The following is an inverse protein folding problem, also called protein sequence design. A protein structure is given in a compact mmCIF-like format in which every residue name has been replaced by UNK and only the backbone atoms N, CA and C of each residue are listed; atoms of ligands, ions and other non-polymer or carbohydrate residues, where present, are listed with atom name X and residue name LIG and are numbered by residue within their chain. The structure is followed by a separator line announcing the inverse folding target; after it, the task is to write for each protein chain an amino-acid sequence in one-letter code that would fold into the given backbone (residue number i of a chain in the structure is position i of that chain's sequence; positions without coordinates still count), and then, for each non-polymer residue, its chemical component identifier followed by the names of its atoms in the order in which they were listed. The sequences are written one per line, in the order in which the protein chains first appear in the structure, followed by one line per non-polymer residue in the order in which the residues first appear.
data_IF_622816750077
#
_entry.id   IF_622816750077
#
_cell.length_a   1.000
_cell.length_b   1.000
_cell.length_c   1.000
_cell.angle_alpha   90.00
_cell.angle_beta   90.00
_cell.angle_gamma   90.00
#
_symmetry.space_group_name_H-M   'P 1'
#
loop_
_entity.id
_entity.type
_entity.pdbx_description
1 polymer ?
#
# COMPACT_ATOMS: atom_id res chain seq x y z
N UNK A 1 -23.04 -13.33 -77.44
CA UNK A 1 -23.11 -13.73 -76.07
C UNK A 1 -22.66 -12.45 -74.91
N UNK A 2 -23.32 -11.84 -74.22
CA UNK A 2 -23.29 -10.88 -73.70
C UNK A 2 -23.30 -10.79 -72.22
N UNK A 3 -22.16 -11.12 -71.31
CA UNK A 3 -21.31 -11.38 -69.99
C UNK A 3 -21.95 -10.26 -68.98
N UNK A 4 -23.43 -10.69 -68.05
CA UNK A 4 -23.31 -9.64 -66.98
C UNK A 4 -22.40 -9.74 -65.70
N UNK A 5 -22.05 -8.78 -65.90
CA UNK A 5 -20.58 -8.39 -64.55
C UNK A 5 -21.72 -8.36 -63.70
N UNK A 6 -22.06 -8.81 -62.49
CA UNK A 6 -22.59 -9.01 -61.14
C UNK A 6 -22.10 -8.00 -59.94
N UNK A 7 -22.72 -7.02 -59.51
CA UNK A 7 -22.00 -5.58 -59.19
C UNK A 7 -22.90 -6.15 -57.38
N UNK A 8 -22.16 -6.87 -56.87
CA UNK A 8 -22.37 -7.42 -55.59
C UNK A 8 -21.36 -7.81 -54.38
N UNK A 9 -19.93 -7.21 -54.96
CA UNK A 9 -18.49 -7.75 -54.04
C UNK A 9 -18.00 -6.12 -53.66
N UNK A 10 -18.90 -5.25 -53.20
CA UNK A 10 -18.43 -3.80 -52.91
C UNK A 10 -18.83 -3.56 -51.33
N UNK A 11 -19.64 -4.08 -50.52
CA UNK A 11 -20.24 -3.67 -49.47
C UNK A 11 -19.70 -4.45 -48.33
N UNK A 12 -18.64 -5.43 -48.04
CA UNK A 12 -18.20 -6.49 -47.00
C UNK A 12 -17.02 -6.35 -46.77
N UNK A 13 -16.25 -5.18 -47.40
CA UNK A 13 -14.48 -4.46 -46.71
C UNK A 13 -14.57 -3.73 -45.99
N UNK A 14 -16.13 -2.87 -45.71
CA UNK A 14 -15.75 -1.43 -44.99
C UNK A 14 -16.50 -2.03 -43.75
N UNK A 15 -16.76 -3.06 -43.24
CA UNK A 15 -17.32 -3.12 -41.68
C UNK A 15 -16.29 -4.01 -40.92
N UNK A 16 -15.63 -3.53 -41.40
CA UNK A 16 -13.83 -4.59 -40.53
C UNK A 16 -13.06 -3.59 -39.53
N UNK A 17 -13.05 -2.39 -40.24
CA UNK A 17 -12.38 -0.91 -39.65
C UNK A 17 -12.96 -0.22 -38.33
N UNK A 18 -13.90 -1.06 -38.04
CA UNK A 18 -14.52 0.06 -36.84
C UNK A 18 -14.29 -0.34 -35.32
N UNK A 19 -13.42 -1.85 -35.22
CA UNK A 19 -13.22 -2.77 -34.13
C UNK A 19 -12.19 -2.19 -33.57
N UNK A 20 -11.64 -1.43 -33.85
CA UNK A 20 -10.47 -0.92 -33.51
C UNK A 20 -10.27 0.22 -32.17
N UNK A 21 -12.00 -0.40 -31.69
CA UNK A 21 -12.13 0.61 -30.02
C UNK A 21 -10.56 0.89 -29.36
N UNK A 22 -10.31 1.54 -28.59
CA UNK A 22 -9.21 1.76 -27.72
C UNK A 22 -9.55 0.76 -26.62
N UNK A 23 -9.61 -0.61 -26.65
CA UNK A 23 -9.21 -1.23 -25.19
C UNK A 23 -8.81 -0.04 -24.47
N UNK A 24 -9.58 0.99 -23.83
CA UNK A 24 -9.02 2.26 -22.30
C UNK A 24 -9.21 1.10 -21.55
N UNK A 25 -7.91 0.87 -21.04
CA UNK A 25 -7.61 0.19 -19.83
C UNK A 25 -8.76 0.67 -18.67
N UNK A 26 -9.08 -0.50 -17.78
CA UNK A 26 -10.36 -0.57 -17.07
C UNK A 26 -9.51 0.23 -15.83
N UNK A 27 -10.43 1.45 -15.37
CA UNK A 27 -9.85 2.21 -14.20
C UNK A 27 -10.23 1.16 -13.30
N UNK A 28 -8.61 1.46 -12.23
CA UNK A 28 -8.04 0.31 -10.98
C UNK A 28 -9.27 0.79 -10.30
N UNK A 29 -9.75 -0.55 -9.30
CA UNK A 29 -10.47 -0.42 -8.23
C UNK A 29 -10.06 0.30 -7.06
N UNK A 30 -10.49 1.27 -6.31
CA UNK A 30 -10.33 1.83 -5.41
C UNK A 30 -10.14 0.75 -4.21
N UNK A 31 -9.69 1.08 -3.28
CA UNK A 31 -9.42 0.29 -1.86
C UNK A 31 -8.92 0.77 -0.89
N UNK A 32 -8.91 0.50 0.50
CA UNK A 32 -8.37 1.39 1.56
C UNK A 32 -7.61 0.38 1.98
N UNK A 33 -6.83 0.60 3.72
CA UNK A 33 -6.14 -0.24 4.22
C UNK A 33 -6.58 0.49 5.93
N UNK A 34 -7.49 -0.50 6.56
CA UNK A 34 -7.92 -0.65 8.11
C UNK A 34 -6.45 -1.21 8.38
N UNK A 35 -5.68 -0.17 8.95
CA UNK A 35 -4.41 -0.76 9.59
C UNK A 35 -4.41 -0.52 11.56
N UNK A 36 -5.30 -0.15 11.91
CA UNK A 36 -5.81 0.00 13.37
C UNK A 36 -6.27 -1.50 13.69
N UNK A 37 -5.86 -2.01 15.38
CA UNK A 37 -6.07 -3.03 15.98
C UNK A 37 -7.51 -3.51 16.10
N UNK A 38 -8.61 -1.97 16.47
CA UNK A 38 -9.60 -2.12 16.32
C UNK A 38 -10.48 -1.40 15.47
N UNK A 39 -11.36 -2.35 15.17
CA UNK A 39 -12.34 -2.09 13.78
C UNK A 39 -13.52 -1.22 14.51
N UNK A 40 -13.58 -0.25 14.29
CA UNK A 40 -14.69 0.67 14.92
C UNK A 40 -14.68 2.05 14.32
N UNK A 41 -14.85 2.02 12.47
CA UNK A 41 -14.77 3.71 12.25
C UNK A 41 -15.90 4.29 12.71
N UNK A 42 -16.15 5.66 12.96
CA UNK A 42 -17.03 6.75 13.17
C UNK A 42 -18.29 7.02 11.81
N UNK A 43 -18.82 7.35 11.96
CA UNK A 43 -19.77 7.90 10.88
C UNK A 43 -19.03 8.68 10.05
N UNK A 44 -17.95 9.59 10.10
CA UNK A 44 -17.47 10.35 9.37
C UNK A 44 -16.46 9.60 8.53
N UNK A 45 -16.03 8.96 8.99
CA UNK A 45 -14.80 7.75 7.93
C UNK A 45 -15.72 7.26 7.35
N UNK A 46 -16.88 6.26 8.05
CA UNK A 46 -17.95 5.91 6.94
C UNK A 46 -18.61 6.30 5.69
N UNK A 47 -18.82 7.65 5.59
CA UNK A 47 -19.38 8.65 4.56
C UNK A 47 -18.41 8.80 3.82
N UNK A 48 -17.13 9.17 4.10
CA UNK A 48 -15.77 9.48 3.41
C UNK A 48 -15.58 7.99 2.92
N UNK A 49 -15.24 6.82 3.29
CA UNK A 49 -14.86 5.52 2.54
C UNK A 49 -16.10 5.52 1.13
N UNK A 50 -17.15 5.76 1.94
CA UNK A 50 -18.42 5.20 0.51
C UNK A 50 -18.42 6.26 -0.56
N UNK A 51 -17.98 7.58 -0.31
CA UNK A 51 -17.81 8.81 -1.42
C UNK A 51 -16.47 8.31 -1.85
N UNK A 52 -15.80 7.90 -1.68
CA UNK A 52 -14.37 7.76 -2.14
C UNK A 52 -14.61 6.46 -3.46
N UNK A 53 -15.90 5.75 -3.42
CA UNK A 53 -16.25 4.74 -4.02
C UNK A 53 -15.53 3.14 -4.07
N UNK A 54 -14.80 3.50 -2.79
CA UNK A 54 -14.18 1.68 -2.66
C UNK A 54 -14.86 0.59 -2.97
N UNK A 55 -14.45 -0.60 -3.05
CA UNK A 55 -14.93 -1.85 -3.63
C UNK A 55 -14.54 -2.56 -2.41
N UNK A 56 -13.22 -2.27 -1.77
CA UNK A 56 -12.31 -3.47 -1.37
C UNK A 56 -11.76 -2.53 0.33
N UNK A 57 -11.59 -3.62 1.11
CA UNK A 57 -11.05 -2.69 2.01
C UNK A 57 -9.62 -4.26 2.58
N UNK A 58 -8.87 -3.66 2.52
CA UNK A 58 -7.64 -4.55 3.33
C UNK A 58 -7.56 -4.55 4.72
N UNK A 59 -7.78 -5.36 5.17
CA UNK A 59 -7.95 -5.40 6.86
C UNK A 59 -6.92 -6.28 7.57
N UNK A 60 -5.46 -5.46 8.19
CA UNK A 60 -4.41 -5.69 8.76
C UNK A 60 -5.36 -6.53 10.36
N UNK A 61 -5.58 -8.00 10.11
CA UNK A 61 -5.57 -9.21 11.50
C UNK A 61 -5.24 -9.18 12.23
N UNK A 62 -3.57 -9.15 12.12
CA UNK A 62 -2.68 -9.32 13.11
C UNK A 62 -1.38 -9.39 12.62
N UNK A 63 -0.10 -9.15 13.84
CA UNK A 63 1.27 -9.31 13.29
C UNK A 63 1.64 -10.87 13.94
N UNK A 64 2.44 -11.33 13.12
CA UNK A 64 3.13 -12.90 13.20
C UNK A 64 4.74 -11.63 13.62
N UNK A 65 4.91 -11.91 15.44
CA UNK A 65 5.92 -11.09 15.75
C UNK A 65 6.36 -11.93 16.78
N UNK A 66 8.06 -11.59 17.09
CA UNK A 66 8.78 -11.86 18.40
C UNK A 66 8.55 -11.06 19.83
N UNK A 67 8.84 -11.39 20.77
CA UNK A 67 9.40 -10.61 22.02
C UNK A 67 10.49 -11.33 22.99
N UNK A 68 11.07 -10.15 23.15
CA UNK A 68 12.16 -10.52 24.61
C UNK A 68 11.65 -11.62 25.64
N UNK A 69 10.43 -11.72 25.90
CA UNK A 69 9.60 -12.73 26.92
C UNK A 69 9.52 -13.61 26.31
N UNK A 70 9.32 -13.94 24.92
CA UNK A 70 8.31 -14.63 24.12
C UNK A 70 9.12 -14.86 22.77
N UNK A 71 10.72 -15.62 22.47
CA UNK A 71 11.64 -15.70 21.69
C UNK A 71 11.13 -15.84 20.13
N UNK A 72 9.55 -16.94 20.02
CA UNK A 72 9.04 -17.69 18.99
C UNK A 72 8.15 -16.99 18.07
N UNK A 73 7.55 -16.71 17.24
CA UNK A 73 6.74 -16.18 16.46
C UNK A 73 5.28 -15.85 16.87
N UNK A 74 4.79 -15.44 17.33
CA UNK A 74 3.44 -15.63 18.05
C UNK A 74 2.58 -13.99 17.19
N UNK A 75 1.29 -14.31 17.23
CA UNK A 75 0.38 -13.45 16.72
C UNK A 75 0.22 -11.73 17.93
N UNK A 76 0.50 -10.58 17.45
CA UNK A 76 0.35 -9.71 18.06
C UNK A 76 -1.00 -8.43 17.55
N UNK A 77 -1.29 -7.74 18.02
CA UNK A 77 -2.22 -6.51 17.70
C UNK A 77 -3.09 -7.21 16.77
N UNK A 78 -3.65 -8.59 17.80
CA UNK A 78 -5.49 -9.08 16.70
C UNK A 78 -6.23 -8.22 16.74
N UNK A 79 -6.71 -7.57 15.40
CA UNK A 79 -7.83 -7.05 15.53
C UNK A 79 -9.49 -7.83 16.01
N UNK A 80 -9.64 -6.61 16.53
CA UNK A 80 -11.07 -6.33 17.48
C UNK A 80 -11.67 -5.61 16.45
N UNK A 81 -13.04 -5.94 15.70
CA UNK A 81 -13.73 -6.06 14.97
C UNK A 81 -15.03 -5.72 15.85
N UNK A 82 -15.30 -4.38 16.21
CA UNK A 82 -16.66 -3.95 17.06
C UNK A 82 -18.07 -3.50 16.44
N UNK A 83 -17.60 -3.06 14.89
CA UNK A 83 -18.67 -2.34 14.15
C UNK A 83 -18.85 -3.48 12.87
N UNK A 84 -19.54 -3.80 11.77
CA UNK A 84 -19.85 -4.70 10.88
C UNK A 84 -19.40 -3.88 9.65
N UNK A 85 -18.57 -4.67 8.62
CA UNK A 85 -18.35 -4.49 7.44
C UNK A 85 -18.91 -3.73 6.95
N UNK A 86 -18.52 -2.55 5.95
CA UNK A 86 -19.23 -1.98 5.30
C UNK A 86 -19.95 -2.79 3.92
N UNK A 87 -21.33 -2.35 3.56
CA UNK A 87 -21.95 -3.15 2.44
C UNK A 87 -21.28 -3.64 1.32
N UNK A 88 -21.65 -4.32 0.63
CA UNK A 88 -20.74 -4.75 -0.81
C UNK A 88 -19.53 -4.28 -0.74
N UNK A 89 -18.98 -4.61 0.38
CA UNK A 89 -16.97 -3.95 0.18
C UNK A 89 -17.10 -6.04 0.05
N UNK A 90 -15.68 -5.95 -0.69
CA UNK A 90 -14.83 -7.38 -0.86
C UNK A 90 -13.63 -7.04 0.31
N UNK A 91 -13.67 -8.03 1.45
CA UNK A 91 -12.83 -7.82 2.56
C UNK A 91 -11.56 -8.66 1.92
N UNK A 92 -10.07 -7.65 2.20
CA UNK A 92 -9.02 -8.14 1.93
C UNK A 92 -8.27 -8.63 2.94
N UNK A 93 -8.01 -9.76 3.80
CA UNK A 93 -7.34 -9.58 5.29
C UNK A 93 -5.96 -9.78 4.64
N UNK A 94 -5.30 -9.13 5.65
CA UNK A 94 -3.82 -9.05 5.51
C UNK A 94 -3.16 -9.70 6.62
N UNK A 95 -1.84 -10.45 6.43
CA UNK A 95 -1.00 -10.59 8.30
C UNK A 95 -0.16 -10.10 7.78
N UNK A 96 0.43 -9.46 8.59
CA UNK A 96 2.12 -8.49 8.86
C UNK A 96 3.34 -9.83 9.18
N UNK A 97 4.30 -9.61 8.93
CA UNK A 97 5.26 -10.40 9.40
C UNK A 97 6.58 -9.78 9.28
N UNK A 98 6.94 -9.64 10.84
CA UNK A 98 8.01 -9.03 11.00
C UNK A 98 9.68 -9.89 10.65
N UNK A 99 10.33 -8.52 10.65
CA UNK A 99 11.60 -9.42 9.95
C UNK A 99 11.80 -10.25 11.10
N UNK A 100 12.30 -9.93 12.50
CA UNK A 100 12.64 -10.66 13.23
C UNK A 100 11.83 -12.01 13.85
N UNK A 101 10.75 -12.23 13.08
CA UNK A 101 9.62 -13.61 13.12
C UNK A 101 10.54 -14.53 12.07
N UNK A 102 10.95 -13.69 11.23
CA UNK A 102 11.74 -14.82 10.39
C UNK A 102 13.13 -14.94 10.15
N UNK A 103 13.77 -14.11 10.85
CA UNK A 103 15.10 -14.89 11.78
C UNK A 103 15.26 -15.61 12.25
N UNK A 104 14.46 -16.32 12.96
CA UNK A 104 14.03 -17.68 13.48
C UNK A 104 13.08 -17.85 14.07
N UNK A 105 12.78 -18.61 12.85
CA UNK A 105 11.16 -18.53 12.90
C UNK A 105 11.14 -19.79 14.28
N UNK A 106 11.59 -20.96 14.48
CA UNK A 106 11.40 -22.28 15.01
C UNK A 106 10.50 -23.12 13.82
N UNK A 107 9.84 -24.05 13.93
CA UNK A 107 9.25 -24.75 13.00
C UNK A 107 8.06 -23.75 12.12
N UNK A 108 8.38 -23.38 11.40
CA UNK A 108 7.82 -23.05 10.05
C UNK A 108 5.95 -23.77 9.96
N UNK A 109 6.40 -25.02 9.68
CA UNK A 109 4.83 -26.01 10.17
C UNK A 109 3.69 -25.25 11.02
N UNK A 110 4.49 -25.45 11.61
CA UNK A 110 4.01 -24.88 13.10
C UNK A 110 3.54 -23.99 12.86
N UNK A 111 4.17 -22.63 12.66
CA UNK A 111 3.64 -21.28 12.53
C UNK A 111 2.71 -21.26 11.37
N UNK A 112 2.60 -22.23 10.13
CA UNK A 112 1.76 -21.81 8.91
C UNK A 112 0.69 -22.26 9.85
N UNK A 113 0.04 -23.77 10.42
CA UNK A 113 -0.57 -23.67 11.40
C UNK A 113 -1.48 -23.37 11.86
N UNK A 114 -0.69 -22.25 12.79
CA UNK A 114 -0.90 -21.07 14.02
C UNK A 114 -1.99 -20.20 13.15
N UNK A 115 -1.00 -19.52 12.02
CA UNK A 115 -1.69 -18.54 10.96
C UNK A 115 -2.83 -18.91 10.70
N UNK A 116 -2.82 -20.03 9.85
CA UNK A 116 -4.23 -20.73 9.33
C UNK A 116 -5.61 -20.72 10.34
N UNK A 117 -4.98 -21.03 11.47
CA UNK A 117 -6.50 -21.39 12.43
C UNK A 117 -6.51 -20.15 13.28
N UNK A 118 -6.23 -19.12 13.37
CA UNK A 118 -6.14 -17.61 13.50
C UNK A 118 -6.85 -16.63 12.88
N UNK A 119 -6.35 -16.58 11.43
CA UNK A 119 -7.01 -16.51 10.59
C UNK A 119 -8.56 -16.66 10.05
N UNK A 120 -8.74 -18.19 9.85
CA UNK A 120 -10.06 -18.96 9.82
C UNK A 120 -10.85 -18.89 11.06
N UNK A 121 -10.69 -18.37 12.08
CA UNK A 121 -11.47 -18.01 13.26
C UNK A 121 -11.69 -16.16 12.71
N UNK A 122 -11.04 -15.45 12.63
CA UNK A 122 -10.99 -14.36 12.57
C UNK A 122 -12.33 -13.74 11.45
N UNK A 123 -11.60 -14.70 10.46
CA UNK A 123 -12.71 -14.41 9.12
C UNK A 123 -13.67 -15.45 8.97
N UNK A 124 -14.12 -16.33 9.45
CA UNK A 124 -15.25 -17.31 9.47
C UNK A 124 -16.51 -16.84 9.26
N UNK A 125 -17.16 -15.52 9.57
CA UNK A 125 -18.21 -14.58 9.01
C UNK A 125 -17.88 -13.99 7.93
N UNK A 126 -16.70 -13.73 7.48
CA UNK A 126 -16.98 -12.98 6.35
C UNK A 126 -16.44 -13.52 4.75
N UNK A 127 -16.92 -13.01 3.77
CA UNK A 127 -17.22 -13.58 2.32
C UNK A 127 -15.52 -13.28 1.80
N UNK A 128 -14.46 -13.95 1.65
CA UNK A 128 -13.15 -13.47 1.44
C UNK A 128 -12.52 -14.31 0.33
N UNK A 129 -11.58 -13.86 -1.06
CA UNK A 129 -11.14 -14.23 -1.59
C UNK A 129 -9.79 -14.53 -1.93
N UNK A 130 -9.18 -13.07 -1.20
CA UNK A 130 -7.96 -12.87 -1.68
C UNK A 130 -7.33 -13.03 0.00
N UNK A 131 -6.02 -13.26 0.55
CA UNK A 131 -5.12 -12.34 1.58
C UNK A 131 -4.05 -12.27 1.20
N UNK A 132 -3.56 -11.01 1.99
CA UNK A 132 -2.06 -10.26 1.60
C UNK A 132 -1.00 -10.78 2.79
N UNK A 133 -0.23 -11.07 2.09
CA UNK A 133 1.66 -11.15 3.21
C UNK A 133 2.29 -10.27 2.81
N UNK A 134 2.12 -9.05 4.27
CA UNK A 134 2.85 -7.84 3.82
C UNK A 134 4.39 -8.84 5.11
N UNK A 135 5.42 -8.79 3.82
CA UNK A 135 6.58 -8.61 4.99
C UNK A 135 7.78 -7.78 3.58
N UNK A 136 8.65 -7.23 4.32
CA UNK A 136 9.87 -6.83 3.84
C UNK A 136 10.64 -7.69 3.96
N UNK A 137 10.72 -8.82 3.20
CA UNK A 137 12.05 -9.95 3.16
C UNK A 137 13.15 -9.07 2.35
N UNK A 138 14.02 -9.52 3.10
CA UNK A 138 15.60 -9.30 2.57
C UNK A 138 16.41 -10.45 2.61
N UNK A 139 17.70 -10.62 1.50
CA UNK A 139 18.23 -12.06 1.40
C UNK A 139 18.37 -12.80 2.73
N UNK A 140 18.70 -12.10 4.41
CA UNK A 140 18.47 -12.84 5.42
C UNK A 140 16.92 -13.67 5.81
N UNK A 141 15.63 -12.94 5.49
CA UNK A 141 14.58 -13.59 5.42
C UNK A 141 13.67 -14.18 4.38
N UNK A 142 14.29 -14.48 2.95
CA UNK A 142 13.38 -14.42 1.77
C UNK A 142 13.17 -16.32 2.19
N UNK A 143 14.22 -16.87 2.31
CA UNK A 143 14.42 -18.27 2.52
C UNK A 143 13.22 -18.54 3.27
N UNK A 144 13.12 -18.30 4.53
CA UNK A 144 12.02 -17.99 5.23
C UNK A 144 10.78 -17.92 5.16
N UNK A 145 10.21 -16.53 4.66
CA UNK A 145 9.16 -16.76 4.12
C UNK A 145 8.60 -16.83 3.13
N UNK A 146 9.68 -17.65 2.10
CA UNK A 146 8.93 -18.36 0.60
C UNK A 146 8.45 -19.37 1.06
N UNK A 147 9.29 -20.22 2.21
CA UNK A 147 9.06 -21.58 2.50
C UNK A 147 7.44 -21.39 3.30
N UNK A 148 7.34 -20.54 4.15
CA UNK A 148 6.38 -20.19 5.11
C UNK A 148 5.35 -19.95 4.19
N UNK A 149 5.42 -19.26 3.64
CA UNK A 149 4.04 -19.18 2.23
C UNK A 149 3.68 -20.74 1.14
N UNK A 150 4.54 -21.54 0.88
CA UNK A 150 4.61 -22.72 0.54
C UNK A 150 3.37 -23.36 1.73
N UNK A 151 3.92 -23.87 2.54
CA UNK A 151 3.14 -24.28 4.09
C UNK A 151 1.99 -23.92 4.05
N UNK A 152 2.00 -22.15 4.16
CA UNK A 152 0.66 -21.80 4.47
C UNK A 152 -0.47 -21.88 3.27
N UNK A 153 -0.22 -22.12 1.67
CA UNK A 153 -0.68 -22.59 0.32
C UNK A 153 -1.26 -24.20 0.47
N UNK A 154 -1.08 -24.37 2.20
CA UNK A 154 -1.18 -25.99 1.61
C UNK A 154 -2.68 -26.16 2.76
N UNK A 155 -2.57 -24.81 3.64
CA UNK A 155 -4.17 -24.86 5.10
C UNK A 155 -5.08 -24.91 4.36
N UNK A 156 -6.18 -25.64 4.51
CA UNK A 156 -7.33 -26.39 3.72
C UNK A 156 -8.07 -24.91 3.48
N UNK A 157 -8.37 -23.73 4.80
CA UNK A 157 -8.67 -22.62 5.08
C UNK A 157 -8.27 -21.89 3.81
N UNK A 158 -6.76 -21.62 3.27
CA UNK A 158 -6.09 -21.26 1.64
C UNK A 158 -6.81 -22.18 0.54
N UNK A 159 -7.89 -22.97 0.85
CA UNK A 159 -8.12 -23.59 -0.86
C UNK A 159 -8.72 -22.80 -1.29
N UNK A 160 -8.59 -22.65 -3.04
CA UNK A 160 -9.40 -21.56 -3.29
C UNK A 160 -8.95 -19.54 -3.26
N UNK A 161 -8.31 -19.34 -2.69
CA UNK A 161 -7.92 -18.35 -2.09
C UNK A 161 -6.68 -17.89 -2.61
N UNK A 162 -6.73 -16.53 -3.27
CA UNK A 162 -5.73 -15.29 -4.21
C UNK A 162 -4.33 -15.15 -2.71
N UNK A 163 -3.57 -15.65 -3.13
CA UNK A 163 -2.43 -14.86 -2.36
C UNK A 163 -1.67 -13.99 -2.86
N UNK A 164 -1.79 -12.73 -2.27
CA UNK A 164 -0.96 -11.58 -2.49
C UNK A 164 0.01 -11.32 -1.57
N UNK A 165 1.06 -10.65 -2.19
CA UNK A 165 2.41 -10.26 -1.48
C UNK A 165 2.59 -8.96 -1.48
N UNK A 166 3.29 -8.05 -0.39
CA UNK A 166 2.94 -6.72 -0.47
C UNK A 166 4.91 -6.57 -1.51
N UNK A 167 5.28 -5.59 -1.96
CA UNK A 167 6.37 -5.71 -3.28
C UNK A 167 6.82 -3.99 -2.80
N UNK A 168 8.19 -4.09 -2.28
CA UNK A 168 8.89 -3.01 -2.25
C UNK A 168 9.48 -2.22 -3.46
N UNK A 169 9.95 -1.09 -3.90
CA UNK A 169 10.67 -0.77 -5.07
C UNK A 169 11.90 -1.52 -5.34
N UNK A 170 12.29 -1.83 -4.38
CA UNK A 170 13.86 -2.65 -4.63
C UNK A 170 13.81 -3.93 -5.36
N UNK A 171 12.58 -4.66 -5.09
CA UNK A 171 12.73 -5.80 -4.99
C UNK A 171 11.90 -5.76 -6.78
N UNK A 172 11.51 -4.60 -7.67
CA UNK A 172 10.89 -5.23 -8.80
C UNK A 172 12.34 -5.08 -9.54
N UNK A 173 13.49 -5.04 -9.22
CA UNK A 173 14.85 -5.84 -9.53
C UNK A 173 15.30 -7.45 -9.40
N UNK A 174 14.05 -7.72 -8.50
CA UNK A 174 14.69 -9.23 -8.66
C UNK A 174 13.24 -10.21 -9.11
N UNK A 175 13.87 -10.39 -10.54
CA UNK A 175 12.44 -11.01 -11.69
C UNK A 175 12.80 -12.52 -11.71
N UNK A 176 14.52 -12.91 -11.51
CA UNK A 176 14.74 -14.16 -11.73
C UNK A 176 14.02 -15.38 -10.63
N UNK A 177 13.28 -16.66 -11.44
CA UNK A 177 13.10 -17.48 -10.64
C UNK A 177 13.29 -17.99 -9.27
N UNK A 178 12.56 -18.20 -8.23
CA UNK A 178 13.28 -18.12 -7.08
C UNK A 178 13.96 -16.46 -6.20
N UNK A 179 13.56 -15.64 -6.47
CA UNK A 179 14.01 -14.52 -6.45
C UNK A 179 12.54 -13.77 -5.43
N UNK A 180 11.32 -14.11 -6.37
CA UNK A 180 9.91 -13.43 -6.10
C UNK A 180 9.04 -14.54 -5.39
N UNK A 181 8.49 -14.01 -4.52
CA UNK A 181 7.09 -14.62 -3.85
C UNK A 181 6.18 -15.71 -3.96
N UNK A 182 5.79 -16.88 -3.71
CA UNK A 182 5.59 -17.54 -4.42
C UNK A 182 3.90 -17.52 -4.55
N UNK A 183 3.08 -16.53 -4.55
CA UNK A 183 2.01 -15.77 -5.27
C UNK A 183 1.65 -15.80 -6.24
N UNK A 184 0.20 -15.03 -6.31
CA UNK A 184 -0.29 -15.13 -7.53
C UNK A 184 0.19 -13.59 -8.08
N UNK A 185 -0.11 -12.47 -7.00
CA UNK A 185 0.11 -11.50 -7.88
C UNK A 185 0.76 -10.94 -6.18
N UNK A 186 1.47 -9.31 -6.75
CA UNK A 186 2.03 -8.79 -5.51
C UNK A 186 1.10 -7.07 -5.51
N UNK A 187 1.24 -6.29 -4.44
CA UNK A 187 0.84 -5.64 -3.98
C UNK A 187 1.97 -4.12 -4.07
N UNK A 188 2.30 -3.44 -4.52
CA UNK A 188 3.81 -2.59 -5.03
C UNK A 188 3.38 -1.05 -4.03
N UNK A 189 3.89 -1.37 -3.04
CA UNK A 189 4.09 -0.32 -2.17
C UNK A 189 5.06 1.00 -2.51
N UNK A 190 4.37 2.11 -3.22
CA UNK A 190 4.69 3.13 -3.73
C UNK A 190 5.14 4.18 -2.98
N UNK A 191 5.72 3.67 -1.87
CA UNK A 191 6.19 4.62 -0.54
C UNK A 191 7.65 4.10 0.50
N UNK A 192 7.50 4.51 1.37
CA UNK A 192 8.84 4.40 2.19
C UNK A 192 10.35 4.57 1.12
N UNK A 193 10.55 5.65 0.38
CA UNK A 193 11.49 5.26 -0.64
C UNK A 193 12.37 5.68 0.14
N UNK A 194 13.03 6.45 0.97
CA UNK A 194 14.36 7.45 1.25
C UNK A 194 14.71 6.92 2.28
N UNK A 195 15.61 7.59 3.23
CA UNK A 195 16.35 7.21 4.71
C UNK A 195 15.50 7.89 5.50
N UNK A 196 14.55 7.86 6.30
CA UNK A 196 13.99 8.24 7.01
C UNK A 196 15.05 8.60 8.25
N UNK A 197 16.08 8.46 9.09
CA UNK A 197 16.71 8.50 9.87
C UNK A 197 17.59 9.81 9.79
N UNK A 198 18.08 9.67 8.47
CA UNK A 198 19.14 11.12 7.36
C UNK A 198 18.81 11.89 7.52
N UNK A 199 19.35 12.87 8.06
CA UNK A 199 18.97 14.91 7.89
C UNK A 199 19.43 14.99 6.35
N UNK A 200 18.82 15.65 5.88
CA UNK A 200 18.54 16.44 4.82
C UNK A 200 17.40 16.63 4.15
N UNK A 201 16.95 17.16 2.96
CA UNK A 201 15.67 17.75 2.27
C UNK A 201 15.13 16.42 1.21
N UNK A 202 15.18 14.88 1.71
CA UNK A 202 14.59 13.49 0.76
C UNK A 202 13.44 13.72 1.68
N UNK A 203 12.32 13.16 1.30
CA UNK A 203 11.05 12.71 1.49
C UNK A 203 10.75 11.08 1.45
N UNK A 204 11.05 10.59 2.65
CA UNK A 204 11.31 8.92 3.18
C UNK A 204 9.68 8.71 2.77
N UNK A 205 8.73 8.86 2.80
CA UNK A 205 7.16 8.96 2.19
C UNK A 205 7.59 8.40 0.43
N UNK A 206 7.50 9.47 -0.26
CA UNK A 206 7.28 9.65 -1.37
C UNK A 206 8.82 10.18 -1.93
N UNK A 207 9.97 9.28 -2.62
CA UNK A 207 10.91 10.61 -3.23
C UNK A 207 10.61 10.41 -4.56
N UNK A 208 10.54 11.31 -5.55
CA UNK A 208 9.85 11.53 -7.52
C UNK A 208 11.20 11.07 -8.00
N UNK A 209 12.19 11.81 -7.36
CA UNK A 209 13.76 10.82 -8.01
C UNK A 209 13.79 9.78 -7.54
N UNK A 210 13.66 8.93 -6.59
CA UNK A 210 13.75 7.76 -6.29
C UNK A 210 12.74 6.79 -7.02
N UNK A 211 11.76 7.40 -7.02
CA UNK A 211 10.50 6.49 -7.78
C UNK A 211 10.99 6.85 -9.16
N UNK A 212 11.52 7.26 -10.03
CA UNK A 212 11.74 7.74 -11.31
C UNK A 212 12.92 6.78 -11.97
N UNK A 213 13.75 6.55 -10.79
CA UNK A 213 14.73 5.50 -10.92
C UNK A 213 14.35 3.79 -10.91
N UNK A 214 13.21 3.55 -10.85
CA UNK A 214 12.56 2.40 -10.62
C UNK A 214 11.24 2.11 -11.99
N UNK A 215 10.98 3.23 -12.03
CA UNK A 215 10.35 2.95 -13.54
C UNK A 215 10.43 2.43 -14.77
N UNK A 216 11.94 1.90 -15.24
CA UNK A 216 12.01 1.34 -15.96
C UNK A 216 12.15 -0.20 -15.55
N UNK A 217 11.76 -0.60 -14.61
CA UNK A 217 11.67 -1.94 -13.62
C UNK A 217 10.35 -2.68 -13.76
N UNK A 218 9.80 -1.55 -13.67
CA UNK A 218 7.84 -1.90 -13.75
C UNK A 218 7.77 -2.92 -15.25
N UNK A 219 7.95 -2.64 -15.71
CA UNK A 219 7.71 -3.56 -17.05
C UNK A 219 8.15 -4.66 -17.43
N UNK A 220 9.28 -5.17 -16.18
CA UNK A 220 9.66 -6.47 -16.31
C UNK A 220 9.77 -7.44 -15.14
N UNK A 221 8.62 -7.10 -13.67
CA UNK A 221 8.69 -7.36 -13.13
C UNK A 221 7.38 -8.67 -13.37
N UNK A 222 7.47 -9.86 -13.00
CA UNK A 222 6.41 -10.41 -13.87
C UNK A 222 5.19 -10.92 -13.64
N UNK A 223 4.91 -10.62 -12.08
CA UNK A 223 3.61 -10.46 -11.45
C UNK A 223 3.04 -9.84 -11.48
N UNK A 224 1.22 -10.11 -12.11
CA UNK A 224 0.59 -9.16 -11.69
C UNK A 224 0.59 -8.23 -10.78
N UNK A 225 0.54 -6.67 -10.65
CA UNK A 225 0.67 -5.91 -9.94
C UNK A 225 -0.63 -5.25 -8.84
N UNK A 226 -1.51 -5.35 -8.10
CA UNK A 226 -1.74 -3.86 -7.35
C UNK A 226 -0.72 -2.80 -7.05
N UNK A 227 -1.74 -1.52 -6.73
CA UNK A 227 -0.64 -0.84 -6.19
C UNK A 227 -1.27 0.19 -5.11
N UNK A 228 -0.23 -0.24 -3.78
CA UNK A 228 -0.74 1.23 -2.56
C UNK A 228 -0.07 2.63 -2.51
N UNK A 229 -0.81 3.54 -2.63
CA UNK A 229 -0.61 4.67 -2.25
C UNK A 229 -0.57 5.26 -0.51
N UNK A 230 0.60 6.50 -0.59
CA UNK A 230 0.73 7.03 0.81
C UNK A 230 -0.25 8.19 0.99
N UNK A 231 -1.40 8.21 1.80
CA UNK A 231 -2.18 9.49 2.11
C UNK A 231 -1.88 9.93 3.68
N UNK A 232 -0.88 9.16 4.33
CA UNK A 232 -0.51 9.46 5.14
C UNK A 232 0.54 10.87 5.47
N UNK A 233 1.36 11.39 6.30
CA UNK A 233 2.28 12.23 6.45
C UNK A 233 2.93 12.20 7.54
N UNK A 234 3.73 12.82 7.81
CA UNK A 234 4.39 13.12 9.02
C UNK A 234 5.60 14.28 9.55
N UNK A 235 6.20 14.81 10.25
CA UNK A 235 7.32 15.15 10.76
C UNK A 235 8.37 14.73 11.29
N UNK A 236 9.59 14.29 10.56
CA UNK A 236 10.84 13.72 11.15
C UNK A 236 11.51 14.80 11.53
N UNK A 237 11.97 14.82 13.14
CA UNK A 237 12.71 15.47 14.32
C UNK A 237 13.66 14.90 14.33
N UNK A 238 15.03 16.13 13.83
CA UNK A 238 16.19 16.08 13.97
C UNK A 238 16.62 17.09 15.34
N UNK A 239 17.65 16.69 16.13
CA UNK A 239 18.08 17.59 16.81
C UNK A 239 19.51 17.40 16.28
N UNK A 240 20.42 18.30 16.28
CA UNK A 240 21.81 18.37 15.95
C UNK A 240 22.13 16.87 14.82
N UNK A 241 21.42 17.50 13.94
CA UNK A 241 21.26 16.39 12.98
C UNK A 241 21.16 14.84 13.12
N UNK A 242 20.52 14.62 14.48
CA UNK A 242 20.50 13.35 14.80
C UNK A 242 19.11 13.30 15.10
N UNK A 243 18.29 11.86 14.06
CA UNK A 243 16.99 11.99 14.25
C UNK A 243 16.16 11.24 15.47
N UNK A 244 15.32 12.24 16.26
CA UNK A 244 14.70 11.50 17.59
C UNK A 244 13.09 11.29 17.15
N UNK A 245 12.42 11.48 16.54
CA UNK A 245 11.26 11.19 16.19
C UNK A 245 10.79 10.87 15.40
N UNK A 246 9.37 10.58 14.95
CA UNK A 246 8.13 10.42 14.10
C UNK A 246 7.28 11.41 14.90
N UNK A 247 7.04 12.19 14.01
CA UNK A 247 5.29 12.99 14.32
C UNK A 247 4.37 12.67 13.48
N UNK A 248 3.93 11.92 13.89
CA UNK A 248 2.92 11.31 12.69
C UNK A 248 1.56 11.55 12.47
N UNK A 249 1.36 12.37 11.82
CA UNK A 249 0.16 12.91 10.95
C UNK A 249 0.38 14.39 11.19
N UNK A 250 1.51 15.12 11.87
CA UNK A 250 2.15 16.18 11.84
C UNK A 250 2.59 16.78 9.92
N UNK A 251 1.42 17.73 9.80
CA UNK A 251 1.74 18.41 8.28
C UNK A 251 2.29 19.70 8.73
N UNK A 252 2.14 20.59 7.61
CA UNK A 252 2.59 22.03 7.49
C UNK A 252 1.31 22.96 8.34
N UNK A 253 0.21 22.33 8.63
CA UNK A 253 -0.89 22.90 9.26
C UNK A 253 -0.51 23.20 10.58
N UNK A 254 -0.10 22.12 11.26
CA UNK A 254 -0.22 21.84 12.20
C UNK A 254 1.55 22.35 13.04
N UNK A 255 2.62 22.24 12.20
CA UNK A 255 3.69 22.92 12.25
C UNK A 255 3.39 24.61 12.69
N UNK A 256 2.99 24.99 11.48
CA UNK A 256 2.78 26.39 11.58
C UNK A 256 1.48 27.30 12.60
N UNK A 257 0.42 26.58 13.01
CA UNK A 257 -0.18 26.68 13.94
C UNK A 257 0.37 26.61 15.41
N UNK A 258 1.57 26.20 15.90
CA UNK A 258 2.05 25.84 17.05
C UNK A 258 2.80 27.22 17.50
N UNK A 259 3.16 27.87 16.27
CA UNK A 259 3.53 29.11 16.81
C UNK A 259 5.52 29.33 17.46
N UNK A 260 5.40 27.70 17.45
CA UNK A 260 7.30 27.28 17.96
C UNK A 260 8.38 27.63 16.91
N UNK A 261 8.08 27.82 15.29
CA UNK A 261 8.72 27.26 14.29
C UNK A 261 9.00 28.63 13.92
N UNK A 262 10.22 28.99 12.97
CA UNK A 262 10.84 29.45 11.54
C UNK A 262 10.65 28.36 10.54
N UNK A 263 10.48 29.11 9.56
CA UNK A 263 10.46 28.37 8.15
C UNK A 263 12.10 28.46 7.85
N UNK A 264 12.50 27.44 6.89
CA UNK A 264 14.16 27.36 6.74
C UNK A 264 14.38 27.72 4.88
N UNK A 265 14.85 28.35 4.64
CA UNK A 265 14.91 28.47 2.70
C UNK A 265 14.88 27.14 2.03
N UNK A 266 14.90 25.72 3.30
CA UNK A 266 14.83 24.71 2.15
C UNK A 266 13.28 23.71 2.42
N UNK A 267 12.39 24.29 3.13
CA UNK A 267 11.30 23.96 3.08
C UNK A 267 10.92 23.22 4.12
N UNK A 268 12.30 23.08 5.54
CA UNK A 268 11.84 22.90 7.11
C UNK A 268 11.81 23.59 7.94
N UNK A 269 11.43 23.31 8.92
CA UNK A 269 11.49 24.41 9.92
C UNK A 269 12.24 23.79 11.19
N UNK A 270 12.53 25.00 11.77
CA UNK A 270 13.69 25.00 13.38
C UNK A 270 12.77 25.54 14.14
N UNK A 271 12.66 25.04 15.27
CA UNK A 271 11.66 25.16 16.52
C UNK A 271 12.78 26.13 16.86
N UNK A 272 12.46 27.36 17.41
CA UNK A 272 12.79 29.01 18.24
C UNK A 272 12.68 28.48 19.76
N UNK A 273 11.91 27.65 19.75
CA UNK A 273 11.43 27.26 21.43
C UNK A 273 11.00 26.06 22.01
N UNK A 274 11.44 25.48 22.88
CA UNK A 274 10.80 24.05 23.78
C UNK A 274 9.56 24.26 24.03
N UNK A 275 8.50 22.97 23.59
CA UNK A 275 6.99 23.52 23.51
C UNK A 275 6.36 21.84 23.07
N UNK A 276 5.30 21.79 22.81
CA UNK A 276 4.68 20.42 22.16
C UNK A 276 3.87 21.36 21.19
N UNK A 277 4.38 20.48 20.00
CA UNK A 277 3.65 20.59 18.30
C UNK A 277 2.86 19.38 18.31
N UNK A 278 1.20 19.79 18.42
CA UNK A 278 0.25 18.39 17.69
C UNK A 278 0.46 16.92 18.84
N UNK A 279 1.11 17.59 20.31
CA UNK A 279 1.37 16.67 21.08
C UNK A 279 2.41 16.17 21.41
N UNK A 280 3.34 15.92 20.63
CA UNK A 280 4.96 15.84 20.14
C UNK A 280 5.92 17.11 21.32
N UNK A 281 6.82 16.66 21.96
CA UNK A 281 7.42 17.51 22.42
C UNK A 281 8.62 18.10 21.42
N UNK A 282 8.77 19.20 21.70
CA UNK A 282 10.02 19.82 20.68
C UNK A 282 11.12 20.52 21.56
N UNK A 283 12.09 20.21 21.06
CA UNK A 283 12.78 21.16 21.63
C UNK A 283 13.66 22.45 20.75
N UNK A 284 14.00 23.69 21.74
CA UNK A 284 14.62 24.92 20.54
C UNK A 284 16.30 24.16 19.80
N UNK A 285 16.17 24.43 18.51
CA UNK A 285 17.06 23.97 17.31
C UNK A 285 16.65 22.60 16.97
N UNK A 286 15.73 22.31 17.21
CA UNK A 286 14.93 21.17 16.14
C UNK A 286 14.65 21.66 15.39
N UNK A 287 14.81 20.78 14.52
CA UNK A 287 14.55 20.93 12.88
C UNK A 287 13.80 19.72 12.49
N UNK A 288 12.35 20.05 11.98
CA UNK A 288 11.42 19.50 11.46
C UNK A 288 11.58 19.39 9.94
N UNK A 289 11.20 17.76 9.36
CA UNK A 289 10.97 17.89 8.14
C UNK A 289 10.00 17.18 7.76
N UNK A 290 8.61 18.11 6.82
CA UNK A 290 7.88 17.44 6.85
C UNK A 290 7.74 16.86 5.41
N UNK A 291 7.04 15.76 5.20
CA UNK A 291 7.15 14.47 4.67
C UNK A 291 5.95 13.67 4.52
N UNK A 292 5.32 13.73 3.06
CA UNK A 292 4.27 13.11 2.65
C UNK A 292 3.66 13.12 0.96
N UNK A 293 2.67 13.04 0.62
CA UNK A 293 2.52 13.11 -0.73
C UNK A 293 1.26 13.73 -0.75
N UNK A 294 1.10 14.66 -1.79
CA UNK A 294 -0.25 15.38 -2.62
C UNK A 294 -0.93 14.60 -3.87
N UNK A 295 -1.96 15.12 -4.04
CA UNK A 295 -2.86 14.37 -4.92
C UNK A 295 -2.36 14.74 -6.67
N UNK A 296 -1.63 15.90 -6.46
CA UNK A 296 -0.71 15.99 -7.69
C UNK A 296 0.08 14.90 -8.28
N UNK A 297 0.68 14.76 -7.40
CA UNK A 297 2.19 13.74 -7.12
C UNK A 297 1.20 12.33 -7.40
N UNK A 298 0.27 11.91 -6.63
CA UNK A 298 -0.04 10.93 -6.48
C UNK A 298 -1.09 10.43 -7.98
N UNK A 299 -1.60 11.71 -8.42
CA UNK A 299 -2.17 11.55 -10.30
C UNK A 299 -1.45 11.07 -11.60
N UNK A 300 0.05 12.09 -11.40
CA UNK A 300 1.34 11.33 -12.04
C UNK A 300 1.82 10.08 -11.68
N UNK A 301 1.57 9.77 -10.77
CA UNK A 301 2.35 8.41 -10.35
C UNK A 301 1.34 6.73 -10.94
N UNK A 302 0.36 7.61 -10.61
CA UNK A 302 -0.64 6.38 -11.54
C UNK A 302 -0.72 6.61 -13.13
N UNK A 303 -0.69 7.47 -13.42
CA UNK A 303 -0.39 7.70 -14.78
C UNK A 303 0.21 7.11 -15.24
N UNK A 304 1.92 7.19 -14.67
CA UNK A 304 3.01 6.31 -15.45
C UNK A 304 2.90 4.85 -15.16
N UNK A 305 2.11 4.11 -13.54
CA UNK A 305 2.16 2.79 -13.48
C UNK A 305 1.11 2.40 -14.79
N UNK A 306 -0.15 2.94 -15.11
CA UNK A 306 -0.71 3.01 -15.64
C UNK A 306 -0.27 2.65 -17.58
N UNK A 307 0.85 3.74 -17.91
CA UNK A 307 1.25 3.83 -18.99
C UNK A 307 2.36 2.50 -19.15
N UNK A 308 2.87 1.91 -18.01
CA UNK A 308 3.86 1.30 -17.93
C UNK A 308 3.61 -0.56 -17.56
N UNK A 309 2.71 -0.42 -17.46
CA UNK A 309 1.78 -1.56 -16.88
C UNK A 309 0.25 -1.70 -16.91
N UNK A 310 0.89 -3.12 -17.98
CA UNK A 310 -0.89 -4.00 -19.04
C UNK A 310 -1.54 -4.60 -18.11
N UNK A 311 -1.56 -4.30 -16.55
CA UNK A 311 -1.97 -5.48 -15.64
C UNK A 311 -3.89 -5.34 -15.27
N UNK A 312 -3.95 -6.45 -15.91
CA UNK A 312 -5.49 -6.92 -15.76
C UNK A 312 -6.60 -6.12 -14.54
N UNK A 313 -7.08 -5.24 -14.80
CA UNK A 313 -8.07 -4.31 -13.72
C UNK A 313 -7.06 -4.25 -12.49
N UNK A 314 -5.76 -3.69 -11.81
CA UNK A 314 -5.27 -3.50 -11.05
C UNK A 314 -5.76 -3.02 -9.79
N UNK A 315 -6.01 -3.30 -8.54
CA UNK A 315 -6.35 -2.74 -7.47
C UNK A 315 -5.63 -1.46 -7.25
N UNK A 316 -6.15 0.08 -6.99
CA UNK A 316 -5.83 1.12 -6.45
C UNK A 316 -6.01 1.28 -4.71
N UNK A 317 -5.05 0.75 -3.58
CA UNK A 317 -4.98 0.51 -2.27
C UNK A 317 -4.52 2.00 -1.69
N UNK A 318 -5.34 2.63 -0.81
CA UNK A 318 -4.86 4.01 0.08
C UNK A 318 -4.49 3.67 1.44
N UNK A 319 -3.23 3.76 1.72
CA UNK A 319 -3.34 3.64 3.00
C UNK A 319 -2.53 4.65 4.19
N UNK A 320 -2.97 5.20 4.94
CA UNK A 320 -4.03 4.49 5.65
C UNK A 320 -5.58 4.86 6.00
N UNK A 321 -6.94 4.43 5.99
CA UNK A 321 -7.92 4.85 6.25
C UNK A 321 -8.26 5.46 7.51
N UNK A 322 -8.12 6.57 7.91
CA UNK A 322 -7.95 7.35 9.04
C UNK A 322 -8.62 8.79 8.65
N UNK A 323 -9.21 9.39 10.21
CA UNK A 323 -9.99 10.45 10.26
C UNK A 323 -9.20 11.61 9.81
N UNK A 324 -7.67 11.78 10.53
CA UNK A 324 -6.44 12.62 10.68
C UNK A 324 -6.28 13.03 8.65
N UNK A 325 -6.47 12.06 7.59
CA UNK A 325 -6.03 12.14 6.14
C UNK A 325 -7.35 13.02 5.59
N UNK A 326 -8.27 12.34 5.89
CA UNK A 326 -9.74 12.82 5.53
C UNK A 326 -9.45 14.39 4.46
N UNK A 327 -8.98 14.98 5.66
CA UNK A 327 -8.95 16.96 5.59
C UNK A 327 -7.98 17.53 3.70
N UNK A 328 -6.74 16.14 4.23
CA UNK A 328 -5.57 16.64 2.90
C UNK A 328 -5.94 15.81 1.61
N UNK A 329 -6.88 14.82 1.54
CA UNK A 329 -7.43 13.97 0.11
C UNK A 329 -8.73 14.35 0.18
N UNK A 330 -9.71 14.70 -0.57
CA UNK A 330 -10.93 14.75 -0.18
C UNK A 330 -11.49 13.66 -1.21
N UNK A 331 -12.57 13.20 -0.81
CA UNK A 331 -13.19 11.77 -2.00
C UNK A 331 -13.28 12.21 -3.42
N UNK A 332 -13.11 13.32 -3.81
CA UNK A 332 -13.24 13.82 -4.92
C UNK A 332 -11.39 13.39 -5.29
N UNK A 333 -10.25 13.86 -4.85
CA UNK A 333 -9.20 13.57 -4.80
C UNK A 333 -8.54 12.40 -5.44
N UNK A 334 -9.37 11.50 -4.59
CA UNK A 334 -9.07 9.68 -4.33
C UNK A 334 -10.15 9.04 -5.70
N UNK A 335 -10.62 9.72 -5.92
CA UNK A 335 -11.93 9.22 -6.90
C UNK A 335 -10.73 9.50 -8.59
N UNK A 336 -10.02 11.37 -8.47
CA UNK A 336 -9.55 11.86 -9.41
C UNK A 336 -8.06 10.88 -10.05
N UNK A 337 -7.14 10.45 -8.60
CA UNK A 337 -6.02 9.61 -8.45
C UNK A 337 -6.52 8.63 -9.37
N UNK A 338 -7.38 7.70 -8.82
CA UNK A 338 -7.66 6.74 -9.23
C UNK A 338 -8.15 6.83 -10.70
N UNK A 339 -8.92 7.72 -11.58
CA UNK A 339 -8.78 7.83 -12.91
C UNK A 339 -7.67 8.39 -13.47
N UNK A 340 -6.96 9.04 -13.07
CA UNK A 340 -5.61 9.58 -13.84
C UNK A 340 -5.15 8.99 -15.18
N UNK A 341 -5.24 9.43 -16.42
CA UNK A 341 -4.79 8.83 -17.57
C UNK A 341 -3.58 9.24 -17.87
#
# INVERSE_FOLDING_TARGET
VRVKLNRFTGVCLLAFLCCSACQKGQEPSIAWYWWKTVYAPDSAELAYFNATGAKQLGVRLFDVDTSARYPFPSPKGILQQKQAWPDSVKLVPVVYITRAALLQPGSLDSLAVRIARLVGSLMKQSNWTEIQWDHDWTGSTRANYFALLRLLKQQAIFNNKTFAATIRLHQLRQTQPGLMPPVRKGLLMVYNMGHLTQAGNTNSILDEAVWKSYQSDLKKYPLPLDWAMPVFAWAVQFRQNRFVAILNGVRAKEVLASGLVDALPNGQYRCRKAGFLAGFGVQAGDVLRLEGADAATLEKIVRILRHERNDVQPTLYFFDWQNKHIPYFSSYDIQRISQAH
#
